data_IF_874004292122
#
_entry.id   IF_874004292122
#
_cell.length_a   1.000
_cell.length_b   1.000
_cell.length_c   1.000
_cell.angle_alpha   90.00
_cell.angle_beta   90.00
_cell.angle_gamma   90.00
#
_symmetry.space_group_name_H-M   'P 1'
#
loop_
_entity.id
_entity.type
_entity.pdbx_description
1 polymer ?
#
# COMPACT_ATOMS: atom_id res chain seq x y z
N UNK A 1 47.65 47.10 80.44
CA UNK A 1 48.63 45.54 79.72
C UNK A 1 47.55 46.01 78.63
N UNK A 2 47.80 46.20 77.65
CA UNK A 2 47.40 46.04 75.91
C UNK A 2 47.62 44.97 74.90
N UNK A 3 47.31 43.98 74.86
CA UNK A 3 47.34 43.10 73.91
C UNK A 3 47.05 43.18 72.43
N UNK A 4 48.09 43.79 71.98
CA UNK A 4 48.35 43.44 70.34
C UNK A 4 47.24 43.50 69.12
N UNK A 5 47.37 43.80 68.57
CA UNK A 5 46.10 44.06 67.18
C UNK A 5 47.00 43.39 65.99
N UNK A 6 47.00 42.43 65.33
CA UNK A 6 47.56 42.04 64.29
C UNK A 6 46.77 40.96 64.00
N UNK A 7 45.68 40.40 63.45
CA UNK A 7 45.23 39.68 62.85
C UNK A 7 44.72 39.05 61.58
N UNK A 8 44.93 39.13 59.87
CA UNK A 8 44.73 39.48 59.15
C UNK A 8 43.97 38.37 58.64
N UNK A 9 43.02 37.10 59.51
CA UNK A 9 42.36 36.35 58.56
C UNK A 9 40.67 36.47 58.45
N UNK A 10 40.55 37.40 57.94
CA UNK A 10 38.62 37.53 58.16
C UNK A 10 39.00 38.04 56.26
N UNK A 11 38.56 37.09 55.18
CA UNK A 11 38.11 37.17 54.32
C UNK A 11 38.62 36.78 53.17
N UNK A 12 37.63 35.38 52.99
CA UNK A 12 36.48 35.04 52.08
C UNK A 12 36.53 33.84 51.60
N UNK A 13 35.12 33.05 52.11
CA UNK A 13 34.58 32.02 51.29
C UNK A 13 33.35 31.94 51.47
N UNK A 14 32.93 32.43 50.75
CA UNK A 14 30.97 32.10 50.27
C UNK A 14 31.19 32.72 48.93
N UNK A 15 31.78 31.65 48.19
CA UNK A 15 31.71 31.80 46.86
C UNK A 15 30.66 30.47 46.62
N UNK A 16 29.51 30.23 45.71
CA UNK A 16 29.56 29.26 44.65
C UNK A 16 30.26 28.31 43.77
N UNK A 17 29.82 27.13 44.46
CA UNK A 17 29.92 26.12 43.46
C UNK A 17 28.51 25.54 43.66
N UNK A 18 27.64 25.67 42.86
CA UNK A 18 26.53 24.70 41.94
C UNK A 18 27.50 23.55 41.46
N UNK A 19 28.44 22.71 42.15
CA UNK A 19 28.81 21.80 41.53
C UNK A 19 28.00 21.20 40.89
N UNK A 20 27.84 21.17 39.50
CA UNK A 20 27.27 20.07 37.98
C UNK A 20 27.49 18.88 38.32
N UNK A 21 25.97 18.50 39.04
CA UNK A 21 25.79 17.01 40.08
C UNK A 21 25.35 16.04 39.39
N UNK A 22 26.42 15.92 38.03
CA UNK A 22 26.35 14.89 37.27
C UNK A 22 28.01 14.81 36.85
N UNK A 23 28.68 15.50 37.24
CA UNK A 23 30.56 15.58 36.85
C UNK A 23 30.85 14.12 37.37
N UNK A 24 30.60 13.47 37.88
CA UNK A 24 30.89 11.92 38.45
C UNK A 24 30.46 10.93 37.35
N UNK A 25 29.13 11.05 37.18
CA UNK A 25 28.54 9.98 36.07
C UNK A 25 29.48 9.50 35.23
N UNK A 26 30.00 11.05 34.46
CA UNK A 26 30.91 10.75 33.11
C UNK A 26 32.17 10.03 33.25
N UNK A 27 32.73 9.92 34.71
CA UNK A 27 34.04 10.36 34.82
C UNK A 27 34.75 9.20 35.74
N UNK A 28 34.13 8.16 35.26
CA UNK A 28 34.83 6.78 36.26
C UNK A 28 36.21 6.45 35.58
N UNK A 29 37.11 6.30 36.22
CA UNK A 29 38.48 6.35 35.32
C UNK A 29 38.70 4.68 35.06
N UNK A 30 37.81 3.71 35.68
CA UNK A 30 37.67 2.21 35.39
C UNK A 30 36.73 2.05 33.66
N UNK A 31 36.58 3.32 32.94
CA UNK A 31 35.92 2.85 31.55
C UNK A 31 37.01 3.04 30.76
N UNK A 32 38.05 2.76 30.66
CA UNK A 32 39.19 2.90 29.58
C UNK A 32 38.89 2.23 28.21
N UNK A 33 38.06 3.26 27.52
CA UNK A 33 37.90 3.45 25.87
C UNK A 33 39.34 2.43 25.58
N UNK A 34 39.30 0.59 25.39
CA UNK A 34 40.19 0.05 24.77
C UNK A 34 39.73 0.18 23.42
N UNK A 35 40.82 -0.04 22.34
CA UNK A 35 40.80 -0.59 20.94
C UNK A 35 39.91 -1.26 20.96
N UNK A 36 39.90 -2.65 21.54
CA UNK A 36 38.88 -3.63 21.37
C UNK A 36 37.01 -2.91 21.90
N UNK A 37 36.84 -2.38 22.68
CA UNK A 37 35.47 -1.68 22.82
C UNK A 37 35.42 -1.02 21.14
N UNK A 38 36.00 0.07 21.15
CA UNK A 38 35.80 0.97 19.93
C UNK A 38 35.61 0.05 18.39
N UNK A 39 36.34 -1.32 18.73
CA UNK A 39 35.87 -2.10 17.10
C UNK A 39 34.46 -2.14 17.54
N UNK A 40 34.41 -3.04 19.05
CA UNK A 40 33.11 -3.51 19.36
C UNK A 40 32.20 -2.60 18.96
N UNK A 41 32.52 -1.11 18.99
CA UNK A 41 31.20 -0.63 19.18
C UNK A 41 30.76 -0.38 17.66
N UNK A 42 32.19 0.41 16.82
CA UNK A 42 31.84 0.33 15.14
C UNK A 42 31.37 -0.94 14.45
N UNK A 43 31.80 -2.20 15.01
CA UNK A 43 30.89 -3.27 14.61
C UNK A 43 29.07 -3.23 14.89
N UNK A 44 29.31 -3.20 16.19
CA UNK A 44 27.54 -2.62 15.75
C UNK A 44 27.08 -1.75 15.06
N UNK A 45 27.70 -0.89 15.22
CA UNK A 45 27.15 0.46 14.10
C UNK A 45 26.97 -0.26 12.89
N UNK A 46 28.38 -0.35 12.32
CA UNK A 46 28.02 -0.97 11.17
C UNK A 46 26.99 -2.41 10.81
N UNK A 47 26.40 -3.08 11.69
CA UNK A 47 25.49 -4.27 11.78
C UNK A 47 24.20 -3.69 11.73
N UNK A 48 23.91 -2.44 12.28
CA UNK A 48 22.88 -1.96 12.58
C UNK A 48 22.65 -0.71 11.18
N UNK A 49 23.55 -0.40 10.44
CA UNK A 49 23.24 -0.13 9.14
C UNK A 49 23.03 -0.83 7.75
N UNK A 50 23.69 -2.24 8.10
CA UNK A 50 23.50 -3.14 7.23
C UNK A 50 21.89 -4.02 7.39
N UNK A 51 21.62 -3.94 8.90
CA UNK A 51 20.78 -4.18 9.40
C UNK A 51 19.41 -3.23 8.89
N UNK A 52 19.30 -2.28 8.66
CA UNK A 52 18.16 -0.84 8.44
C UNK A 52 18.32 -1.11 6.77
N UNK A 53 19.29 -1.25 6.28
CA UNK A 53 19.49 -1.00 4.88
C UNK A 53 18.75 -2.38 4.19
N UNK A 54 18.81 -3.48 5.04
CA UNK A 54 18.44 -4.44 4.85
C UNK A 54 16.86 -4.67 4.76
N UNK A 55 16.66 -4.52 5.83
CA UNK A 55 15.09 -3.73 5.99
C UNK A 55 14.45 -3.09 5.01
N UNK A 56 14.86 -2.21 4.80
CA UNK A 56 14.96 -1.12 3.91
C UNK A 56 14.36 -2.13 2.27
N UNK A 57 15.68 -2.55 2.14
CA UNK A 57 15.67 -3.30 0.96
C UNK A 57 14.54 -3.91 0.82
N UNK A 58 14.25 -5.09 1.42
CA UNK A 58 13.17 -5.91 1.53
C UNK A 58 11.48 -5.72 1.64
N UNK A 59 11.64 -4.08 2.23
CA UNK A 59 10.24 -3.17 1.97
C UNK A 59 10.14 -2.50 1.22
N UNK A 60 10.97 -2.47 0.40
CA UNK A 60 11.00 -1.56 -0.87
C UNK A 60 9.86 -2.70 -1.67
N UNK A 61 8.60 -2.13 -2.17
CA UNK A 61 7.32 -2.64 -3.01
C UNK A 61 8.07 -2.82 -4.56
N UNK A 62 8.24 -3.66 -5.19
CA UNK A 62 9.43 -3.94 -6.33
C UNK A 62 8.02 -3.21 -7.17
N UNK A 63 8.12 -2.49 -8.13
CA UNK A 63 6.92 -1.35 -8.77
C UNK A 63 7.01 -1.23 -10.33
N UNK A 64 8.75 -2.04 -10.81
CA UNK A 64 9.35 -2.27 -11.66
C UNK A 64 8.71 -2.82 -12.63
N UNK A 65 8.44 -3.87 -12.81
CA UNK A 65 7.53 -4.65 -13.89
C UNK A 65 5.93 -4.72 -13.80
N UNK A 66 5.09 -4.29 -12.75
CA UNK A 66 3.95 -3.67 -12.91
C UNK A 66 4.04 -2.38 -13.15
N UNK A 67 4.78 -1.29 -13.28
CA UNK A 67 5.02 -0.12 -13.99
C UNK A 67 5.41 -0.09 -15.51
N UNK A 68 6.22 -1.20 -15.67
CA UNK A 68 6.49 -1.52 -16.94
C UNK A 68 5.41 -2.25 -17.89
N UNK A 69 4.61 -2.64 -17.10
CA UNK A 69 3.37 -3.86 -18.03
C UNK A 69 2.26 -2.54 -17.95
N UNK A 70 1.93 -2.09 -16.27
CA UNK A 70 0.45 -0.80 -16.94
C UNK A 70 0.79 0.40 -17.13
N UNK A 71 2.21 0.52 -17.31
CA UNK A 71 2.75 2.62 -17.86
C UNK A 71 2.13 2.98 -16.94
N UNK A 72 2.87 4.14 -16.25
CA UNK A 72 2.64 5.09 -15.59
C UNK A 72 1.41 5.75 -14.60
N UNK A 73 0.73 5.67 -15.77
CA UNK A 73 -0.82 6.48 -16.23
C UNK A 73 -1.58 5.47 -15.21
N UNK A 74 -1.67 4.66 -15.99
CA UNK A 74 -2.64 3.27 -14.97
C UNK A 74 -2.06 2.94 -13.37
N UNK A 75 -0.97 3.22 -13.29
CA UNK A 75 -0.51 3.39 -11.96
C UNK A 75 -0.67 4.11 -10.89
N UNK A 76 -0.76 5.32 -11.57
CA UNK A 76 -1.00 6.32 -11.05
C UNK A 76 -2.85 6.38 -10.63
N UNK A 77 -3.87 5.85 -11.51
CA UNK A 77 -5.05 5.72 -11.83
C UNK A 77 -5.60 4.79 -11.06
N UNK A 78 -4.67 3.76 -10.30
CA UNK A 78 -5.13 2.45 -9.70
C UNK A 78 -4.71 3.20 -8.07
N UNK A 79 -3.38 4.10 -7.56
CA UNK A 79 -3.33 4.86 -6.63
C UNK A 79 -4.31 5.76 -6.27
N UNK A 80 -4.43 6.89 -7.22
CA UNK A 80 -5.02 7.86 -6.64
C UNK A 80 -6.88 8.08 -7.25
N UNK A 81 -7.57 7.05 -7.96
CA UNK A 81 -8.86 7.18 -8.58
C UNK A 81 -9.82 7.61 -7.24
N UNK A 82 -10.84 8.29 -7.56
CA UNK A 82 -11.61 8.64 -6.67
C UNK A 82 -12.65 7.84 -7.17
N UNK A 83 -12.86 7.74 -7.83
CA UNK A 83 -14.00 6.51 -8.61
C UNK A 83 -13.75 5.59 -9.42
N UNK A 84 -14.06 4.08 -8.35
CA UNK A 84 -13.99 3.11 -9.56
C UNK A 84 -15.33 2.61 -9.64
N UNK A 85 -15.59 2.47 -11.08
CA UNK A 85 -16.96 1.50 -11.67
C UNK A 85 -16.09 0.06 -12.29
N UNK A 86 -17.29 -0.97 -12.16
CA UNK A 86 -17.25 -2.08 -12.82
C UNK A 86 -18.10 -2.47 -13.71
N UNK A 87 -18.19 -2.76 -14.85
CA UNK A 87 -19.13 -3.33 -16.00
C UNK A 87 -18.83 -4.83 -16.56
N UNK A 88 -20.13 -4.96 -17.31
CA UNK A 88 -20.36 -6.64 -17.52
C UNK A 88 -19.56 -6.54 -18.82
N UNK A 89 -18.44 -7.41 -19.63
CA UNK A 89 -17.80 -7.05 -20.52
C UNK A 89 -17.98 -8.55 -21.62
N UNK A 90 -18.28 -9.41 -20.95
CA UNK A 90 -18.65 -11.36 -21.43
C UNK A 90 -18.78 -12.41 -20.64
N UNK A 91 -19.85 -12.93 -20.83
CA UNK A 91 -20.29 -14.18 -19.88
C UNK A 91 -20.73 -13.81 -18.62
N UNK A 92 -21.19 -12.77 -18.31
CA UNK A 92 -22.03 -12.58 -17.06
C UNK A 92 -22.82 -11.18 -17.51
N UNK A 93 -23.80 -10.58 -17.22
CA UNK A 93 -25.00 -9.85 -16.99
C UNK A 93 -24.76 -9.02 -15.93
N UNK A 94 -24.25 -7.49 -15.72
CA UNK A 94 -25.19 -6.73 -14.34
C UNK A 94 -25.22 -5.47 -14.79
N UNK A 95 -26.02 -4.57 -14.13
CA UNK A 95 -25.80 -2.91 -14.58
C UNK A 95 -24.26 -2.58 -13.66
N UNK A 96 -24.20 -1.42 -14.41
CA UNK A 96 -22.74 -1.36 -14.07
C UNK A 96 -22.87 -0.48 -12.09
N UNK A 97 -21.56 -1.24 -11.79
CA UNK A 97 -21.66 -1.01 -10.53
C UNK A 97 -20.61 -0.27 -9.67
N UNK A 98 -20.83 1.16 -9.22
CA UNK A 98 -20.19 1.96 -8.53
C UNK A 98 -19.35 1.18 -7.20
N UNK A 99 -17.73 1.11 -7.38
CA UNK A 99 -17.27 0.07 -6.57
C UNK A 99 -16.73 1.56 -5.38
N UNK A 100 -16.75 2.73 -5.39
CA UNK A 100 -15.94 3.59 -4.67
C UNK A 100 -15.99 3.18 -3.42
N UNK A 101 -17.27 3.36 -2.86
CA UNK A 101 -17.52 3.36 -1.25
C UNK A 101 -17.34 1.47 -0.94
N UNK A 102 -17.23 0.54 -1.57
CA UNK A 102 -17.34 -0.78 -0.82
C UNK A 102 -16.33 -1.14 -0.37
N UNK A 103 -16.50 -2.01 1.13
CA UNK A 103 -15.04 -2.50 1.40
C UNK A 103 -14.34 -3.09 0.86
N UNK A 104 -12.68 -3.76 0.93
CA UNK A 104 -12.13 -4.16 0.28
C UNK A 104 -11.64 -3.66 -1.16
N UNK A 105 -12.03 -2.27 -1.22
CA UNK A 105 -11.42 -1.63 -2.87
C UNK A 105 -9.70 -1.59 -2.61
N UNK A 106 -9.48 -1.04 -1.43
CA UNK A 106 -8.15 -0.96 -0.65
C UNK A 106 -6.74 -2.02 -1.45
N UNK A 107 -7.87 -3.97 -1.08
CA UNK A 107 -7.52 -4.89 -0.81
C UNK A 107 -7.11 -4.80 -2.84
N UNK A 108 -8.21 -4.47 -3.79
CA UNK A 108 -8.08 -4.71 -4.69
C UNK A 108 -6.91 -3.99 -5.48
N UNK A 109 -6.83 -2.70 -5.41
CA UNK A 109 -5.90 -1.63 -5.90
C UNK A 109 -4.31 -2.81 -5.08
N UNK A 110 -4.22 -2.71 -3.73
CA UNK A 110 -3.38 -3.30 -3.66
C UNK A 110 -2.61 -4.79 -4.33
N UNK A 111 -3.49 -5.75 -5.14
CA UNK A 111 -3.37 -6.70 -5.47
C UNK A 111 -3.48 -5.98 -6.86
N UNK A 112 -3.81 -5.27 -7.66
CA UNK A 112 -3.42 -4.50 -8.80
C UNK A 112 -1.85 -3.85 -9.11
N UNK A 113 -1.26 -3.76 -8.12
CA UNK A 113 0.17 -3.46 -8.20
C UNK A 113 0.89 -4.10 -7.34
N UNK A 114 0.60 -4.90 -6.81
CA UNK A 114 1.78 -5.98 -6.46
C UNK A 114 1.97 -6.79 -7.58
N UNK A 115 3.46 -6.43 -7.40
CA UNK A 115 4.16 -7.92 -8.48
C UNK A 115 4.46 -8.66 -8.52
N UNK A 116 3.73 -9.14 -6.97
CA UNK A 116 3.51 -10.65 -6.79
C UNK A 116 2.53 -11.81 -7.06
N UNK A 117 1.41 -10.47 -7.26
CA UNK A 117 0.11 -11.03 -8.12
C UNK A 117 0.39 -11.64 -9.13
N UNK A 118 0.68 -11.59 -10.09
CA UNK A 118 1.32 -11.57 -11.51
C UNK A 118 2.07 -12.90 -11.90
N UNK A 119 1.99 -13.73 -12.55
CA UNK A 119 2.81 -14.60 -13.71
C UNK A 119 3.77 -13.81 -14.60
N UNK A 120 5.00 -12.91 -14.50
CA UNK A 120 4.86 -12.05 -15.42
C UNK A 120 5.89 -12.92 -16.67
N UNK A 121 5.96 -14.08 -16.55
CA UNK A 121 6.60 -15.04 -17.84
C UNK A 121 5.07 -15.60 -18.59
N UNK A 122 3.92 -14.63 -18.15
CA UNK A 122 2.86 -15.36 -18.84
C UNK A 122 2.51 -14.29 -19.64
N UNK A 123 3.46 -12.91 -19.16
CA UNK A 123 2.88 -11.90 -20.42
C UNK A 123 3.03 -11.37 -22.08
N UNK A 124 1.90 -11.08 -22.69
CA UNK A 124 1.56 -11.39 -23.83
C UNK A 124 0.95 -9.80 -24.21
N UNK A 125 1.37 -9.98 -26.03
CA UNK A 125 0.75 -8.57 -26.54
C UNK A 125 -0.48 -8.97 -27.16
N UNK A 126 -1.19 -9.40 -26.45
CA UNK A 126 -2.79 -8.98 -26.80
C UNK A 126 -3.45 -9.25 -25.99
N UNK A 127 -5.33 -9.09 -26.33
CA UNK A 127 -6.03 -8.78 -25.18
C UNK A 127 -6.17 -9.18 -24.35
N UNK A 128 -7.16 -9.46 -23.06
CA UNK A 128 -7.61 -10.72 -22.40
C UNK A 128 -8.55 -10.91 -23.49
N UNK A 129 -9.32 -10.28 -24.66
CA UNK A 129 -10.34 -10.74 -24.90
C UNK A 129 -9.85 -11.76 -25.59
N UNK A 130 -9.03 -11.91 -26.09
CA UNK A 130 -8.33 -13.14 -27.28
C UNK A 130 -7.93 -14.65 -26.61
N UNK A 131 -7.81 -14.36 -24.96
CA UNK A 131 -7.44 -15.49 -24.12
C UNK A 131 -9.17 -16.10 -23.83
N UNK A 132 -10.13 -15.90 -24.08
CA UNK A 132 -11.64 -16.54 -23.42
C UNK A 132 -11.61 -17.42 -24.76
N UNK A 133 -11.10 -18.37 -24.77
CA UNK A 133 -11.45 -19.40 -25.32
C UNK A 133 -12.39 -20.61 -25.10
N UNK A 134 -13.22 -20.34 -24.33
CA UNK A 134 -14.61 -20.93 -23.74
C UNK A 134 -15.95 -19.62 -23.66
N UNK A 135 -16.69 -20.40 -24.25
CA UNK A 135 -18.05 -19.73 -24.17
C UNK A 135 -18.39 -18.94 -22.63
N UNK A 136 -18.57 -19.62 -21.75
CA UNK A 136 -18.68 -19.66 -20.44
C UNK A 136 -17.73 -18.60 -19.65
N UNK A 137 -16.73 -18.02 -20.26
CA UNK A 137 -15.73 -17.05 -19.20
C UNK A 137 -16.21 -15.70 -19.68
N UNK A 138 -16.17 -15.67 -18.29
CA UNK A 138 -16.56 -14.13 -17.42
C UNK A 138 -15.62 -13.17 -17.04
N UNK A 139 -15.90 -11.75 -17.86
CA UNK A 139 -14.87 -10.68 -18.47
C UNK A 139 -16.21 -9.62 -17.49
N UNK A 140 -15.12 -8.87 -16.54
CA UNK A 140 -15.41 -7.13 -15.92
C UNK A 140 -14.37 -6.34 -17.20
N UNK A 141 -15.26 -5.11 -16.11
CA UNK A 141 -13.80 -4.00 -17.02
C UNK A 141 -13.98 -2.90 -15.55
N UNK A 142 -12.94 -2.76 -15.03
CA UNK A 142 -13.33 -1.87 -14.09
C UNK A 142 -12.70 -0.43 -15.08
N UNK A 143 -12.88 0.65 -14.31
CA UNK A 143 -12.73 1.82 -14.84
C UNK A 143 -12.53 2.61 -14.16
N UNK A 144 -11.68 3.74 -14.05
CA UNK A 144 -11.16 4.01 -12.89
C UNK A 144 -11.26 6.10 -13.29
N UNK A 145 -11.72 6.68 -12.67
CA UNK A 145 -11.64 8.00 -12.93
C UNK A 145 -11.17 8.76 -11.91
N UNK A 146 -11.18 10.08 -12.10
CA UNK A 146 -10.96 11.40 -11.04
C UNK A 146 -11.64 12.63 -11.80
N UNK A 147 -13.09 12.88 -11.58
CA UNK A 147 -13.82 13.60 -11.82
C UNK A 147 -13.44 15.11 -11.21
N UNK A 148 -12.66 15.01 -9.70
CA UNK A 148 -12.46 16.31 -9.13
C UNK A 148 -11.06 16.91 -9.40
N UNK A 149 -10.70 16.03 -9.61
CA UNK A 149 -9.19 17.02 -9.73
C UNK A 149 -8.10 16.36 -10.95
N UNK A 150 -9.05 15.66 -12.12
CA UNK A 150 -8.34 15.22 -12.94
C UNK A 150 -6.83 15.16 -13.43
N UNK A 151 -6.33 14.41 -11.99
CA UNK A 151 -4.89 13.69 -11.92
C UNK A 151 -4.53 12.92 -13.18
N UNK A 152 -5.24 12.21 -13.74
CA UNK A 152 -4.98 11.44 -15.00
C UNK A 152 -6.28 11.12 -16.11
N UNK A 153 -6.02 10.53 -17.03
CA UNK A 153 -7.38 10.10 -17.87
C UNK A 153 -8.01 9.03 -17.34
N UNK A 154 -9.25 8.63 -18.11
CA UNK A 154 -10.02 7.71 -17.67
C UNK A 154 -9.45 6.37 -18.09
N UNK A 155 -8.78 5.72 -16.88
CA UNK A 155 -8.25 4.11 -17.27
C UNK A 155 -9.12 3.11 -16.80
N UNK A 156 -9.00 1.97 -18.09
CA UNK A 156 -10.36 1.23 -18.69
C UNK A 156 -9.27 -0.04 -18.39
N UNK A 157 -9.42 -1.55 -17.57
CA UNK A 157 -9.24 -2.60 -17.67
C UNK A 157 -10.16 -3.70 -17.70
N UNK A 158 -9.47 -5.07 -18.42
CA UNK A 158 -10.42 -5.68 -17.88
C UNK A 158 -9.52 -6.81 -17.19
N UNK A 159 -10.33 -7.82 -16.79
CA UNK A 159 -10.40 -8.50 -15.84
C UNK A 159 -11.03 -9.84 -15.86
N UNK A 160 -10.67 -10.96 -16.44
CA UNK A 160 -10.88 -12.12 -16.73
C UNK A 160 -11.42 -13.44 -15.43
N UNK A 161 -12.54 -13.69 -14.85
CA UNK A 161 -13.03 -14.11 -13.56
C UNK A 161 -12.88 -15.35 -13.74
N UNK A 162 -12.34 -16.12 -14.79
CA UNK A 162 -12.28 -17.40 -15.11
C UNK A 162 -10.21 -17.62 -14.92
N UNK A 163 -9.47 -17.28 -15.79
CA UNK A 163 -8.09 -17.79 -15.88
C UNK A 163 -7.68 -16.32 -15.47
N UNK A 164 -8.23 -15.52 -14.76
CA UNK A 164 -7.20 -14.38 -14.06
C UNK A 164 -6.24 -13.80 -15.12
N UNK A 165 -6.51 -13.75 -15.86
CA UNK A 165 -6.37 -12.70 -17.23
C UNK A 165 -6.52 -11.49 -16.53
N UNK A 166 -5.52 -10.10 -17.17
CA UNK A 166 -6.03 -9.09 -16.81
C UNK A 166 -4.92 -8.31 -17.71
N UNK A 167 -5.34 -6.70 -18.19
CA UNK A 167 -4.48 -6.13 -19.12
C UNK A 167 -5.67 -4.54 -19.07
N UNK A 168 -4.91 -3.96 -19.92
CA UNK A 168 -5.91 -2.59 -20.09
C UNK A 168 -6.75 -3.01 -21.46
N UNK A 169 -8.10 -2.00 -21.46
CA UNK A 169 -8.55 -2.39 -22.39
C UNK A 169 -8.57 -2.23 -23.48
N UNK A 170 -7.55 -1.20 -24.15
CA UNK A 170 -6.90 -1.01 -25.49
C UNK A 170 -6.73 -2.32 -25.97
N UNK A 171 -6.47 -3.32 -25.47
CA UNK A 171 -5.89 -5.02 -25.96
C UNK A 171 -4.34 -4.98 -26.46
N UNK A 172 -3.70 -4.09 -25.81
CA UNK A 172 -2.42 -4.09 -26.23
C UNK A 172 -1.20 -4.92 -25.59
N UNK A 173 -1.48 -5.57 -24.58
CA UNK A 173 -0.95 -6.49 -23.37
C UNK A 173 -2.55 -7.58 -22.11
N UNK A 174 -1.88 -8.66 -22.13
CA UNK A 174 -2.42 -9.21 -21.12
C UNK A 174 -1.12 -10.11 -19.86
N UNK A 175 -1.36 -10.17 -18.72
CA UNK A 175 -0.39 -10.94 -17.91
C UNK A 175 -2.16 -11.68 -16.85
N UNK A 176 -1.49 -13.07 -16.88
CA UNK A 176 -1.67 -13.98 -15.92
C UNK A 176 -1.58 -13.53 -14.69
N UNK A 177 -2.59 -13.84 -13.10
CA UNK A 177 -2.72 -13.37 -12.28
C UNK A 177 -2.56 -14.98 -11.11
N UNK A 178 -1.76 -15.08 -10.26
CA UNK A 178 -1.04 -16.23 -9.95
C UNK A 178 -2.13 -17.10 -9.24
N UNK A 179 -1.64 -18.18 -9.46
CA UNK A 179 -2.91 -19.35 -8.74
C UNK A 179 -3.50 -19.12 -7.35
N UNK A 180 -2.81 -18.37 -6.70
CA UNK A 180 -3.09 -17.64 -5.39
C UNK A 180 -4.45 -16.98 -5.38
N UNK A 181 -3.72 -15.46 -6.42
CA UNK A 181 -4.28 -14.71 -6.26
C UNK A 181 -5.93 -14.65 -7.42
N UNK A 182 -5.58 -15.43 -8.04
CA UNK A 182 -6.94 -15.54 -9.33
C UNK A 182 -8.17 -16.09 -8.39
N UNK A 183 -8.46 -17.07 -7.69
CA UNK A 183 -9.63 -16.92 -6.70
C UNK A 183 -10.46 -16.05 -6.08
N UNK A 184 -9.16 -15.27 -5.28
CA UNK A 184 -9.72 -14.21 -4.76
C UNK A 184 -10.10 -13.25 -5.18
N UNK A 185 -9.65 -13.19 -6.27
CA UNK A 185 -9.74 -11.63 -7.16
C UNK A 185 -11.33 -12.15 -7.94
N UNK A 186 -11.22 -13.25 -8.51
CA UNK A 186 -12.37 -13.57 -8.77
C UNK A 186 -14.00 -13.76 -7.96
N UNK A 187 -13.38 -14.21 -6.98
CA UNK A 187 -14.38 -14.50 -6.10
C UNK A 187 -14.91 -12.87 -5.35
N UNK A 188 -13.97 -11.78 -4.94
CA UNK A 188 -14.13 -10.63 -4.27
C UNK A 188 -15.11 -9.76 -5.94
N UNK A 189 -14.39 -9.84 -6.86
CA UNK A 189 -15.80 -8.98 -7.82
C UNK A 189 -16.77 -9.85 -8.03
N UNK A 190 -17.10 -11.35 -8.07
CA UNK A 190 -18.12 -11.91 -7.79
C UNK A 190 -18.81 -11.36 -6.61
N UNK A 191 -18.51 -11.61 -5.98
CA UNK A 191 -18.94 -10.82 -4.70
C UNK A 191 -20.07 -9.12 -4.86
N UNK A 192 -18.98 -8.56 -5.43
CA UNK A 192 -19.25 -7.34 -5.27
C UNK A 192 -20.34 -7.12 -5.89
N UNK A 193 -20.74 -8.03 -7.77
CA UNK A 193 -21.55 -8.04 -8.10
C UNK A 193 -23.07 -8.40 -7.86
N UNK A 194 -22.89 -9.53 -6.96
CA UNK A 194 -24.06 -9.96 -6.32
C UNK A 194 -24.64 -9.31 -4.69
N UNK A 195 -23.87 -8.27 -4.50
CA UNK A 195 -24.30 -7.85 -3.42
C UNK A 195 -24.71 -6.26 -3.92
N UNK A 196 -24.48 -5.67 -4.93
CA UNK A 196 -25.28 -4.88 -5.44
C UNK A 196 -26.40 -4.64 -6.51
N UNK A 197 -26.52 -6.33 -7.14
CA UNK A 197 -27.68 -6.59 -7.66
C UNK A 197 -28.66 -6.54 -6.59
N UNK A 198 -28.12 -7.72 -5.69
CA UNK A 198 -29.64 -7.98 -4.46
C UNK A 198 -29.88 -6.22 -3.63
N UNK A 199 -28.90 -5.28 -3.92
CA UNK A 199 -29.49 -4.30 -3.29
C UNK A 199 -30.40 -3.68 -3.74
N UNK A 200 -30.21 -3.32 -5.67
CA UNK A 200 -31.32 -3.16 -6.49
C UNK A 200 -32.62 -3.76 -6.84
N UNK A 201 -32.49 -4.96 -6.88
CA UNK A 201 -33.84 -5.45 -6.58
C UNK A 201 -34.61 -5.38 -5.15
N UNK A 202 -33.72 -5.36 -4.33
CA UNK A 202 -34.89 -4.43 -2.86
C UNK A 202 -35.14 -3.71 -2.93
N UNK A 203 -34.22 -2.47 -3.80
CA UNK A 203 -35.21 -1.24 -4.06
C UNK A 203 -36.36 -0.73 -5.16
N UNK A 204 -36.22 -1.86 -5.99
CA UNK A 204 -37.34 -1.94 -6.99
C UNK A 204 -38.62 -2.99 -6.13
N UNK A 205 -38.25 -3.74 -5.62
CA UNK A 205 -39.16 -4.49 -4.85
C UNK A 205 -40.10 -3.45 -4.11
N UNK A 206 -39.24 -2.34 -3.38
CA UNK A 206 -40.26 -1.75 -2.41
C UNK A 206 -41.29 -0.67 -3.39
N UNK A 207 -40.26 -0.18 -4.08
CA UNK A 207 -41.19 0.98 -5.12
C UNK A 207 -42.16 0.19 -6.04
N UNK A 208 -42.53 -1.10 -5.70
CA UNK A 208 -43.85 -1.41 -6.75
C UNK A 208 -45.02 -0.87 -5.99
N UNK A 209 -45.85 -0.12 -6.51
CA UNK A 209 -47.57 0.05 -6.03
C UNK A 209 -47.57 -1.34 -6.42
N UNK A 210 -48.29 -1.50 -4.72
CA UNK A 210 -49.18 -2.91 -4.38
C UNK A 210 -50.40 -2.59 -5.43
N UNK A 211 -50.54 -2.79 -6.72
CA UNK A 211 -51.98 -3.24 -7.30
C UNK A 211 -53.23 -4.31 -6.66
N UNK A 212 -53.25 -3.29 -5.49
CA UNK A 212 -54.58 -4.50 -4.68
C UNK A 212 -55.87 -4.34 -6.21
N UNK A 213 -56.13 -5.43 -6.55
CA UNK A 213 -57.14 -5.59 -7.42
C UNK A 213 -58.13 -6.14 -6.26
N UNK A 214 -58.97 -5.24 -6.41
CA UNK A 214 -60.70 -5.32 -5.36
C UNK A 214 -61.37 -5.40 -6.65
#
# INVERSE_FOLDING_TARGET
MTPNENDPDRMTKSENVAEDAHADKYNDPRAKITRRGVLIGIGVLLFGILGAAGSIYQRKTKLTQTRNFWGDETVLALQLAERIKMTAVKGIEFDPVELTATPGLGHLRHVLLDERSYQWDSTEEQSVMSKLQEPESACVQLILTDPTAHRFETVQLIVDLNDGWVGPSDGSRCVQTTKRVRPALAKFLKTLINVQQKRYDFRQSVNRPTSINR
#
